data_IF_662607154895
#
_entry.id   IF_662607154895
#
_cell.length_a   1.000
_cell.length_b   1.000
_cell.length_c   1.000
_cell.angle_alpha   90.00
_cell.angle_beta   90.00
_cell.angle_gamma   90.00
#
_symmetry.space_group_name_H-M   'P 1'
#
loop_
_entity.id
_entity.type
_entity.pdbx_description
1 polymer ?
#
# COMPACT_ATOMS: atom_id res chain seq x y z
N UNK A 1 9.72 8.30 1.97
CA UNK A 1 9.98 8.51 0.06
C UNK A 1 8.72 7.08 -0.46
N UNK A 2 9.19 6.18 -0.09
CA UNK A 2 8.66 4.68 -1.31
C UNK A 2 7.09 4.99 -1.32
N UNK A 3 6.17 4.93 -0.21
CA UNK A 3 5.25 5.44 0.27
C UNK A 3 4.42 6.30 -1.16
N UNK A 4 5.44 7.54 -1.38
CA UNK A 4 4.74 8.54 -2.00
C UNK A 4 5.18 8.24 -2.98
N UNK A 5 6.25 7.76 -3.66
CA UNK A 5 6.35 7.26 -4.97
C UNK A 5 5.44 6.69 -5.55
N UNK A 6 4.91 5.33 -4.44
CA UNK A 6 3.87 4.39 -4.59
C UNK A 6 2.42 5.17 -5.34
N UNK A 7 2.43 6.17 -4.52
CA UNK A 7 0.75 7.12 -5.03
C UNK A 7 1.17 7.80 -6.42
N UNK A 8 2.61 8.45 -6.89
CA UNK A 8 2.99 8.72 -8.09
C UNK A 8 2.61 7.75 -9.14
N UNK A 9 2.65 6.44 -8.84
CA UNK A 9 2.69 5.23 -9.99
C UNK A 9 1.13 4.65 -10.19
N UNK A 10 0.56 5.01 -8.81
CA UNK A 10 -0.72 4.56 -8.86
C UNK A 10 -1.53 5.80 -9.67
N UNK A 11 -1.57 7.21 -9.18
CA UNK A 11 -1.71 8.55 -10.01
C UNK A 11 -1.51 8.26 -11.61
N UNK A 12 -0.36 8.12 -11.92
CA UNK A 12 -0.38 7.55 -13.69
C UNK A 12 -0.94 6.59 -13.84
N UNK A 13 -1.51 5.52 -13.35
CA UNK A 13 -2.48 4.63 -14.01
C UNK A 13 -3.83 5.13 -14.07
N UNK A 14 -4.29 6.31 -12.66
CA UNK A 14 -5.24 6.39 -12.56
C UNK A 14 -5.34 7.54 -13.72
N UNK A 15 -4.50 8.10 -14.42
CA UNK A 15 -4.69 9.60 -15.42
C UNK A 15 -4.77 8.16 -16.81
N UNK A 16 -4.09 7.32 -16.96
CA UNK A 16 -3.97 6.24 -18.00
C UNK A 16 -5.20 6.09 -18.56
N UNK A 17 -6.50 5.27 -17.44
CA UNK A 17 -7.33 5.12 -17.39
C UNK A 17 -8.30 6.30 -17.97
N UNK A 18 -8.19 7.41 -17.39
CA UNK A 18 -9.24 8.59 -17.37
C UNK A 18 -8.79 8.73 -19.41
N UNK A 19 -8.12 8.90 -19.81
CA UNK A 19 -7.53 9.14 -20.51
C UNK A 19 -7.60 8.42 -21.91
N UNK A 20 -8.43 6.65 -21.36
CA UNK A 20 -9.03 5.74 -22.22
C UNK A 20 -10.58 6.03 -22.34
N UNK A 21 -11.53 6.80 -21.75
CA UNK A 21 -12.42 7.42 -21.27
C UNK A 21 -13.60 6.91 -20.00
N UNK A 22 -12.58 5.90 -19.22
CA UNK A 22 -13.22 5.40 -18.11
C UNK A 22 -13.18 5.99 -16.45
N UNK A 23 -13.91 7.44 -16.60
CA UNK A 23 -14.04 8.37 -16.02
C UNK A 23 -14.47 7.66 -14.63
N UNK A 24 -15.78 6.74 -14.24
CA UNK A 24 -16.17 6.15 -13.50
C UNK A 24 -15.19 5.20 -12.55
N UNK A 25 -14.29 4.40 -13.27
CA UNK A 25 -12.90 3.79 -12.49
C UNK A 25 -12.04 3.90 -12.13
N UNK A 26 -11.34 5.69 -12.62
CA UNK A 26 -10.51 6.03 -12.65
C UNK A 26 -11.17 6.64 -10.72
N UNK A 27 -12.04 7.39 -10.95
CA UNK A 27 -12.42 7.50 -9.19
C UNK A 27 -13.40 6.64 -8.96
N UNK A 28 -13.37 5.23 -8.96
CA UNK A 28 -13.29 3.91 -8.13
C UNK A 28 -12.13 3.81 -7.74
N UNK A 29 -11.02 3.49 -8.37
CA UNK A 29 -9.72 3.27 -8.30
C UNK A 29 -9.12 4.25 -7.26
N UNK A 30 -9.51 5.93 -7.58
CA UNK A 30 -8.64 7.11 -6.65
C UNK A 30 -9.43 6.67 -5.01
N UNK A 31 -10.73 6.14 -4.80
CA UNK A 31 -11.43 6.44 -3.35
C UNK A 31 -10.47 5.07 -2.60
N UNK A 32 -10.56 3.99 -3.36
CA UNK A 32 -10.18 2.56 -2.97
C UNK A 32 -8.40 3.13 -2.31
N UNK A 33 -8.17 3.89 -3.25
CA UNK A 33 -6.27 4.31 -2.86
C UNK A 33 -6.55 4.92 -2.13
N UNK A 34 -7.41 6.15 -1.96
CA UNK A 34 -6.93 6.94 -0.63
C UNK A 34 -7.00 6.61 0.80
N UNK A 35 -7.99 5.34 0.40
CA UNK A 35 -8.46 4.76 1.50
C UNK A 35 -7.35 3.81 2.56
N UNK A 36 -6.63 2.34 1.51
CA UNK A 36 -5.51 2.00 1.95
C UNK A 36 -4.17 2.66 2.08
N UNK A 37 -4.10 3.93 1.03
CA UNK A 37 -3.49 4.64 1.98
C UNK A 37 -2.78 5.45 2.71
N UNK A 38 -4.42 6.10 3.16
CA UNK A 38 -4.38 6.47 4.90
C UNK A 38 -3.57 5.47 5.53
N UNK A 39 -4.25 4.29 5.22
CA UNK A 39 -4.00 3.08 6.57
C UNK A 39 -2.00 3.18 6.28
N UNK A 40 -1.64 3.00 5.01
CA UNK A 40 -0.30 2.79 5.36
C UNK A 40 0.17 3.84 5.72
N UNK A 41 0.66 5.02 5.56
CA UNK A 41 1.04 6.51 5.77
C UNK A 41 0.34 6.30 7.60
N UNK A 42 -0.51 6.19 8.51
CA UNK A 42 -0.70 5.62 9.80
C UNK A 42 -0.20 4.94 10.31
N UNK A 43 0.28 3.95 9.60
CA UNK A 43 1.09 2.30 10.12
C UNK A 43 2.80 2.98 9.74
N UNK A 44 2.94 3.63 8.86
CA UNK A 44 4.17 3.98 8.70
C UNK A 44 4.39 5.24 9.73
N UNK A 45 3.61 6.16 10.10
CA UNK A 45 3.44 7.18 11.21
C UNK A 45 3.97 6.37 12.81
N UNK A 46 3.12 5.18 12.68
CA UNK A 46 3.36 5.21 14.04
C UNK A 46 4.75 3.63 14.33
N UNK A 47 5.40 3.57 13.30
CA UNK A 47 6.51 3.21 13.35
C UNK A 47 7.65 4.07 13.46
N UNK A 48 7.59 5.22 12.46
CA UNK A 48 8.21 6.46 12.78
C UNK A 48 8.73 6.87 14.26
N UNK A 49 7.41 6.92 14.82
CA UNK A 49 7.45 7.38 15.83
C UNK A 49 8.29 6.86 16.93
N UNK A 50 7.79 5.52 16.80
CA UNK A 50 8.16 4.48 17.77
C UNK A 50 9.64 4.46 17.82
N UNK A 51 10.23 4.33 16.34
CA UNK A 51 11.69 4.20 16.10
C UNK A 51 12.45 5.87 16.18
N UNK A 52 11.79 7.05 16.78
CA UNK A 52 12.44 8.46 17.19
C UNK A 52 12.85 9.27 15.87
N UNK A 53 11.92 9.31 15.62
CA UNK A 53 11.93 9.81 14.08
C UNK A 53 12.78 9.10 12.62
N UNK A 54 13.19 7.74 13.17
CA UNK A 54 14.03 6.94 12.19
C UNK A 54 13.61 6.68 11.14
N UNK A 55 13.48 6.87 9.60
CA UNK A 55 12.41 6.68 8.28
C UNK A 55 13.41 5.60 7.48
N UNK A 56 14.43 4.80 7.75
CA UNK A 56 15.19 4.81 6.91
C UNK A 56 14.82 2.83 6.81
N UNK A 57 14.49 2.59 5.83
CA UNK A 57 13.97 0.93 6.49
C UNK A 57 14.66 -0.21 6.80
N UNK A 58 16.44 0.33 6.54
CA UNK A 58 17.55 -0.02 6.68
C UNK A 58 17.48 -0.24 8.21
N UNK A 59 17.56 0.56 9.24
CA UNK A 59 17.06 0.22 10.61
C UNK A 59 16.02 -0.58 11.42
N UNK A 60 14.89 -1.16 10.10
CA UNK A 60 13.96 -1.31 10.37
C UNK A 60 14.18 -2.78 10.53
N UNK A 61 13.58 -3.80 11.15
CA UNK A 61 13.40 -5.32 11.16
C UNK A 61 12.25 -5.63 12.36
N UNK A 62 12.15 -7.04 12.04
CA UNK A 62 11.21 -7.65 13.03
C UNK A 62 10.17 -6.83 13.92
N UNK A 63 9.56 -5.81 13.60
CA UNK A 63 8.37 -4.87 14.10
C UNK A 63 7.26 -6.17 14.28
N UNK A 64 6.98 -7.03 13.93
CA UNK A 64 5.75 -7.74 13.99
C UNK A 64 5.93 -8.43 15.37
N UNK A 65 7.24 -8.42 15.82
CA UNK A 65 7.55 -8.82 17.49
C UNK A 65 6.91 -7.59 18.43
N UNK A 66 6.86 -6.76 18.30
CA UNK A 66 6.98 -5.48 18.97
C UNK A 66 5.71 -4.99 18.86
N UNK A 67 5.19 -4.45 17.61
CA UNK A 67 3.88 -3.63 17.06
C UNK A 67 2.98 -4.83 16.17
N UNK A 68 2.62 -5.71 16.81
CA UNK A 68 1.69 -6.88 16.28
C UNK A 68 0.36 -5.77 15.34
N UNK A 69 0.05 -5.18 16.09
CA UNK A 69 -1.61 -4.88 15.51
C UNK A 69 -1.24 -3.99 14.28
N UNK A 70 0.05 -2.87 14.48
CA UNK A 70 0.04 -2.04 13.40
C UNK A 70 0.91 -2.87 12.30
N UNK A 71 1.71 -3.92 12.17
CA UNK A 71 2.30 -4.86 11.73
C UNK A 71 1.38 -5.51 10.36
N UNK A 72 -0.11 -5.66 10.89
CA UNK A 72 -1.29 -6.57 10.72
C UNK A 72 -1.80 -5.77 9.65
N UNK A 73 -2.40 -4.10 10.19
CA UNK A 73 -2.91 -3.37 9.20
C UNK A 73 -1.53 -2.70 7.93
N UNK A 74 -0.76 -2.62 8.38
CA UNK A 74 0.49 -2.36 7.27
C UNK A 74 0.40 -3.30 6.67
N UNK A 75 0.49 -4.86 6.43
CA UNK A 75 0.66 -5.73 6.03
C UNK A 75 -0.26 -5.73 4.63
N UNK A 76 -1.65 -5.87 5.06
CA UNK A 76 -2.93 -6.06 4.59
C UNK A 76 -2.61 -4.63 3.87
N UNK A 77 -2.92 -3.42 3.93
CA UNK A 77 -2.78 -2.07 3.15
C UNK A 77 -1.80 -2.57 2.36
N UNK A 78 -0.28 -2.75 2.25
CA UNK A 78 0.51 -3.11 1.33
C UNK A 78 -0.03 -4.52 0.36
N UNK A 79 -0.81 -5.20 0.84
CA UNK A 79 -1.17 -6.60 0.18
C UNK A 79 -2.32 -5.48 -0.71
N UNK A 80 -2.96 -4.82 -0.18
CA UNK A 80 -4.42 -3.83 -1.01
C UNK A 80 -3.41 -3.13 -2.15
N UNK A 81 -2.50 -2.66 -1.74
CA UNK A 81 -1.62 -1.65 -3.05
C UNK A 81 -1.29 -2.59 -4.29
N UNK A 82 -0.61 -4.40 -3.84
CA UNK A 82 -0.11 -4.78 -4.59
C UNK A 82 -1.55 -5.57 -5.29
N UNK A 83 -2.53 -5.40 -4.94
CA UNK A 83 -4.01 -6.20 -5.61
C UNK A 83 -4.53 -7.47 -5.44
N UNK A 84 -4.03 -7.91 -4.22
CA UNK A 84 -4.15 -9.16 -3.93
C UNK A 84 -5.74 -9.84 -3.96
N UNK A 85 -6.07 -10.66 -4.75
CA UNK A 85 -7.35 -10.88 -4.66
C UNK A 85 -8.15 -10.86 -3.36
N UNK A 86 -9.57 -10.43 -3.22
CA UNK A 86 -11.00 -9.84 -2.52
C UNK A 86 -10.16 -9.35 -1.16
N UNK A 87 -9.40 -8.17 -1.75
CA UNK A 87 -9.28 -6.44 -1.28
C UNK A 87 -9.74 -5.80 -2.34
N UNK A 88 -9.86 -4.47 -1.27
CA UNK A 88 -10.45 -3.00 -2.12
C UNK A 88 -9.75 -2.93 -3.62
N UNK A 89 -7.80 -3.18 -3.07
CA UNK A 89 -7.80 -2.57 -4.33
C UNK A 89 -7.43 -3.66 -5.83
N UNK A 90 -7.76 -4.90 -5.67
CA UNK A 90 -7.95 -5.64 -6.88
C UNK A 90 -9.21 -5.65 -7.63
N UNK A 91 -10.55 -5.37 -6.94
CA UNK A 91 -11.45 -4.92 -7.47
C UNK A 91 -11.31 -3.27 -8.22
N UNK A 92 -10.55 -2.56 -7.77
CA UNK A 92 -10.97 -1.35 -8.98
C UNK A 92 -9.25 -1.85 -10.26
N UNK A 93 -8.14 -2.00 -9.39
CA UNK A 93 -6.79 -2.18 -10.73
C UNK A 93 -6.65 -3.70 -11.23
N UNK A 94 -7.60 -4.75 -10.93
CA UNK A 94 -7.96 -5.76 -11.93
C UNK A 94 -8.81 -5.75 -12.99
N UNK A 95 -9.53 -4.70 -12.61
CA UNK A 95 -10.48 -4.23 -13.45
C UNK A 95 -10.15 -3.62 -14.58
N UNK A 96 -9.28 -2.41 -14.52
CA UNK A 96 -8.45 -1.77 -15.08
C UNK A 96 -7.25 -2.62 -15.96
N UNK A 97 -6.72 -3.58 -15.33
CA UNK A 97 -6.03 -4.45 -16.34
C UNK A 97 -6.47 -4.73 -17.20
N UNK A 98 -7.75 -5.53 -16.94
CA UNK A 98 -8.79 -6.18 -17.79
C UNK A 98 -9.19 -5.28 -18.75
N UNK A 99 -9.22 -4.33 -18.40
CA UNK A 99 -9.92 -3.22 -20.15
C UNK A 99 -8.97 -2.94 -20.74
N UNK A 100 -7.40 -2.77 -20.17
CA UNK A 100 -6.57 -2.98 -20.81
C UNK A 100 -6.26 -3.79 -22.22
N UNK A 101 -6.35 -4.63 -21.49
CA UNK A 101 -6.82 -6.25 -22.17
C UNK A 101 -7.34 -6.43 -23.61
N UNK A 102 -8.66 -6.15 -22.81
CA UNK A 102 -9.87 -5.83 -24.21
C UNK A 102 -9.96 -4.82 -24.82
N UNK A 103 -9.06 -3.91 -24.60
CA UNK A 103 -8.61 -2.66 -25.58
C UNK A 103 -7.96 -2.74 -26.06
N UNK A 104 -7.96 -2.19 -27.61
CA UNK A 104 -6.98 -1.97 -28.45
C UNK A 104 -6.18 -0.52 -28.54
N UNK A 105 -5.18 -1.18 -27.32
CA UNK A 105 -4.38 -0.05 -26.92
C UNK A 105 -2.66 -0.36 -27.55
N UNK A 106 -1.99 0.50 -27.88
CA UNK A 106 -0.68 0.28 -28.41
C UNK A 106 -0.02 -0.88 -27.78
N UNK A 107 0.95 -1.99 -28.39
CA UNK A 107 1.75 -3.09 -27.58
C UNK A 107 2.57 -1.91 -26.45
N UNK A 108 3.11 -1.07 -26.69
CA UNK A 108 4.42 -0.19 -26.33
C UNK A 108 3.40 0.10 -24.73
N UNK A 109 2.30 0.82 -25.04
CA UNK A 109 1.50 0.98 -23.91
C UNK A 109 0.61 -0.12 -22.84
N UNK A 110 0.50 -1.19 -23.67
CA UNK A 110 0.30 -2.24 -22.70
C UNK A 110 1.34 -3.17 -22.07
N UNK A 111 3.12 -2.85 -22.73
CA UNK A 111 3.52 -3.12 -21.98
C UNK A 111 4.02 -2.45 -20.78
N UNK A 112 3.73 -1.47 -20.74
CA UNK A 112 4.27 -0.45 -19.35
C UNK A 112 3.07 -0.58 -18.77
N UNK A 113 1.86 -0.83 -18.62
CA UNK A 113 0.93 -1.03 -17.81
C UNK A 113 1.21 -2.45 -16.79
N UNK A 114 1.11 -3.59 -17.41
CA UNK A 114 2.02 -4.87 -16.91
C UNK A 114 3.58 -4.54 -16.15
N UNK A 115 4.20 -4.42 -16.57
CA UNK A 115 5.61 -3.60 -16.33
C UNK A 115 5.38 -2.59 -14.81
N UNK A 116 4.72 -1.65 -15.31
CA UNK A 116 4.17 -0.76 -13.30
C UNK A 116 3.47 -1.56 -12.79
N UNK A 117 2.75 -2.33 -12.61
CA UNK A 117 1.90 -3.26 -11.71
C UNK A 117 3.34 -4.46 -11.24
N UNK A 118 3.57 -4.81 -12.13
CA UNK A 118 5.07 -5.39 -11.61
C UNK A 118 5.75 -4.92 -10.35
N UNK A 119 6.38 -3.58 -11.02
CA UNK A 119 7.19 -2.75 -9.95
C UNK A 119 6.44 -2.83 -9.16
N UNK A 120 5.09 -2.32 -9.05
CA UNK A 120 4.47 -1.92 -7.46
C UNK A 120 4.56 -3.44 -6.79
N UNK A 121 4.44 -4.73 -7.13
CA UNK A 121 4.78 -5.43 -6.19
C UNK A 121 5.97 -5.46 -5.73
N UNK A 122 7.03 -5.19 -6.75
CA UNK A 122 8.69 -5.65 -6.33
C UNK A 122 8.63 -4.84 -5.20
N UNK A 123 8.32 -3.43 -5.01
CA UNK A 123 8.57 -2.29 -3.83
C UNK A 123 7.80 -2.68 -2.82
N UNK A 124 6.90 -3.07 -2.88
CA UNK A 124 6.09 -3.84 -1.96
C UNK A 124 6.39 -5.12 -1.06
N UNK A 125 6.93 -6.06 -1.58
CA UNK A 125 7.63 -6.46 -0.94
C UNK A 125 8.86 -6.71 -0.72
N UNK A 126 9.70 -5.84 -0.89
CA UNK A 126 11.05 -4.89 -0.47
C UNK A 126 10.75 -4.69 0.59
N UNK A 127 9.51 -3.78 0.87
CA UNK A 127 9.29 -2.98 2.19
C UNK A 127 8.84 -3.85 3.05
N UNK A 128 8.24 -4.96 2.94
CA UNK A 128 7.58 -6.08 3.76
C UNK A 128 8.98 -6.20 4.34
N UNK A 129 9.82 -7.03 3.13
CA UNK A 129 11.18 -7.85 3.84
C UNK A 129 11.87 -6.83 4.86
N UNK A 130 11.72 -5.64 5.25
CA UNK A 130 12.58 -5.32 5.51
C UNK A 130 12.32 -3.93 6.84
N UNK A 131 11.07 -3.95 6.77
CA UNK A 131 10.41 -3.61 7.82
C UNK A 131 9.70 -4.90 8.52
N UNK A 132 9.45 -5.99 8.14
CA UNK A 132 8.84 -6.97 8.82
C UNK A 132 9.44 -8.18 9.42
N UNK A 133 10.56 -8.55 8.55
CA UNK A 133 11.28 -9.57 8.74
C UNK A 133 13.01 -9.13 8.89
N UNK A 134 13.67 -10.46 9.48
CA UNK A 134 15.00 -10.05 9.36
C UNK A 134 14.72 -9.90 10.54
N UNK A 135 16.44 -9.52 11.09
CA UNK A 135 16.60 -9.43 12.78
C UNK A 135 16.59 -7.52 12.83
N UNK A 136 16.46 -7.64 14.26
CA UNK A 136 16.63 -6.21 14.62
C UNK A 136 18.05 -5.23 14.55
N UNK A 137 17.62 -4.56 13.12
CA UNK A 137 18.86 -3.59 12.81
C UNK A 137 18.29 -2.30 13.82
N UNK A 138 17.75 -2.05 14.87
CA UNK A 138 17.13 -0.73 15.46
C UNK A 138 18.41 -0.56 16.86
N UNK A 139 18.64 0.67 17.02
CA UNK A 139 19.62 1.19 18.24
C UNK A 139 18.86 0.22 19.23
N UNK A 140 19.72 -0.01 20.80
CA UNK A 140 19.11 -1.02 21.76
C UNK A 140 18.39 -0.07 22.59
N UNK A 141 18.24 1.29 22.28
CA UNK A 141 17.26 2.78 23.22
C UNK A 141 16.09 2.76 22.65
N UNK A 142 15.32 1.72 21.46
CA UNK A 142 14.07 2.36 20.93
C UNK A 142 13.18 1.45 22.34
N UNK A 143 11.79 2.03 22.42
CA UNK A 143 10.68 1.56 23.12
C UNK A 143 9.40 1.68 21.70
N UNK A 144 8.77 0.37 21.67
CA UNK A 144 8.14 0.03 21.33
C UNK A 144 6.57 0.49 22.09
N UNK A 145 5.77 1.24 21.43
CA UNK A 145 4.09 1.69 21.93
C UNK A 145 2.90 1.26 20.87
N UNK A 146 2.80 0.37 21.15
CA UNK A 146 1.44 0.27 20.24
C UNK A 146 0.09 0.40 21.03
N UNK A 147 -0.18 0.56 22.29
CA UNK A 147 -1.38 0.64 23.44
C UNK A 147 -2.24 2.41 23.09
N UNK A 148 -1.65 2.84 22.05
CA UNK A 148 -2.36 4.88 21.82
C UNK A 148 -3.53 4.23 20.84
N UNK A 149 -4.83 4.54 22.41
CA UNK A 149 -6.10 4.11 22.13
C UNK A 149 -6.61 4.95 20.64
N UNK A 150 -6.09 6.64 20.73
CA UNK A 150 -6.57 7.24 19.42
C UNK A 150 -6.00 6.47 17.89
N UNK A 151 -4.73 6.36 17.46
CA UNK A 151 -4.20 5.44 16.56
C UNK A 151 -4.77 3.99 16.48
N UNK A 152 -4.70 3.04 17.20
CA UNK A 152 -5.21 1.96 17.05
C UNK A 152 -6.44 2.10 16.52
N UNK A 153 -7.81 2.93 16.88
CA UNK A 153 -9.12 3.29 16.40
C UNK A 153 -9.08 3.33 15.32
N UNK A 154 -8.54 4.31 14.61
CA UNK A 154 -7.86 4.50 13.46
C UNK A 154 -7.52 3.90 12.50
N UNK A 155 -6.64 2.95 12.59
CA UNK A 155 -6.28 2.16 11.80
C UNK A 155 -7.13 0.91 11.58
N UNK A 156 -8.08 0.26 12.75
CA UNK A 156 -8.47 -0.52 12.53
C UNK A 156 -10.26 -0.09 11.48
N UNK A 157 -10.65 1.05 11.96
CA UNK A 157 -11.83 1.70 11.37
C UNK A 157 -11.39 1.80 9.30
N UNK A 158 -10.07 2.14 8.82
CA UNK A 158 -9.61 1.95 7.40
C UNK A 158 -9.12 0.53 7.20
N UNK A 159 -8.44 0.24 7.97
CA UNK A 159 -8.77 -1.45 8.14
C UNK A 159 -10.20 -2.50 7.42
N UNK A 160 -10.83 -2.38 7.89
CA UNK A 160 -12.65 -2.90 7.83
C UNK A 160 -12.88 -2.11 6.04
N UNK A 161 -12.52 -1.11 6.10
CA UNK A 161 -12.70 -0.40 4.44
C UNK A 161 -11.96 -1.31 3.52
N UNK A 162 -10.53 -1.01 3.88
CA UNK A 162 -9.48 -2.01 2.96
C UNK A 162 -9.55 -3.24 2.82
N UNK A 163 -10.38 -3.83 3.82
CA UNK A 163 -10.76 -5.17 3.58
C UNK A 163 -12.16 -5.04 2.43
N UNK A 164 -13.54 -4.46 3.20
CA UNK A 164 -14.50 -4.49 2.43
C UNK A 164 -15.13 -3.72 1.41
N UNK A 165 -14.21 -2.65 1.42
CA UNK A 165 -14.61 -1.30 1.08
C UNK A 165 -14.43 -1.21 -0.50
N UNK A 166 -14.42 -2.53 -1.60
CA UNK A 166 -14.09 -2.42 -2.77
C UNK A 166 -15.03 -3.83 -3.19
N UNK A 167 -16.19 -4.15 -2.44
CA UNK A 167 -17.44 -5.38 -2.87
C UNK A 167 -18.65 -4.02 -2.54
#
# INVERSE_FOLDING_TARGET
KIIALSTLSQLGLMMSILSMGYSDLAFFHLLTHALFKALLFMCAGSMIHNLRDSQDIRFMGSIINFMPLTSICFNVSSLCLCGMPFLAGFYSKDLILEIVCLSWVNFFIFFLYFFSTGLTASYSFRLFYYSMSGDNNYYSSYSFNDNSYYISFGMIGLLIVAVFGGS
#
